data_IF_613907134915
#
_entry.id   IF_613907134915
#
_cell.length_a   1.000
_cell.length_b   1.000
_cell.length_c   1.000
_cell.angle_alpha   90.00
_cell.angle_beta   90.00
_cell.angle_gamma   90.00
#
_symmetry.space_group_name_H-M   'P 1'
#
loop_
_entity.id
_entity.type
_entity.pdbx_description
1 polymer ?
#
# COMPACT_ATOMS: atom_id res chain seq x y z
N UNK A 1 -3.97 -27.19 -5.76
CA UNK A 1 -5.14 -27.99 -6.78
C UNK A 1 -4.25 -27.67 -7.93
N UNK A 2 -4.58 -28.38 -8.79
CA UNK A 2 -4.15 -27.81 -10.51
C UNK A 2 -5.62 -27.75 -11.17
N UNK A 3 -5.40 -26.31 -11.96
CA UNK A 3 -6.73 -26.28 -13.14
C UNK A 3 -5.84 -25.64 -13.95
N UNK A 4 -6.81 -25.89 -15.21
CA UNK A 4 -6.89 -25.58 -16.68
C UNK A 4 -7.57 -24.61 -17.31
N UNK A 5 -7.26 -23.54 -17.61
CA UNK A 5 -8.03 -22.17 -18.05
C UNK A 5 -7.92 -22.07 -19.21
N UNK A 6 -8.90 -21.02 -20.23
CA UNK A 6 -8.68 -20.82 -21.25
C UNK A 6 -7.81 -19.56 -21.52
N UNK A 7 -7.18 -19.16 -21.63
CA UNK A 7 -7.22 -17.06 -21.78
C UNK A 7 -7.54 -16.74 -23.16
N UNK A 8 -7.25 -15.95 -23.76
CA UNK A 8 -7.37 -14.96 -24.88
C UNK A 8 -5.81 -14.76 -25.07
N UNK A 9 -5.44 -14.54 -26.48
CA UNK A 9 -4.18 -14.62 -26.47
C UNK A 9 -3.25 -13.62 -26.04
N UNK A 10 -3.32 -12.36 -25.98
CA UNK A 10 -3.35 -10.98 -25.28
C UNK A 10 -3.09 -10.82 -23.78
N UNK A 11 -4.23 -11.65 -23.40
CA UNK A 11 -4.37 -12.07 -21.55
C UNK A 11 -2.90 -12.87 -21.41
N UNK A 12 -3.03 -13.76 -21.96
CA UNK A 12 -1.71 -14.74 -21.95
C UNK A 12 -0.68 -13.92 -22.46
N UNK A 13 -0.33 -13.18 -23.00
CA UNK A 13 1.04 -12.37 -23.50
C UNK A 13 1.30 -11.33 -22.16
N UNK A 14 0.07 -10.61 -21.66
CA UNK A 14 0.53 -9.82 -21.03
C UNK A 14 0.74 -10.21 -19.37
N UNK A 15 -0.02 -11.73 -19.08
CA UNK A 15 0.03 -12.36 -17.93
C UNK A 15 1.53 -13.16 -17.83
N UNK A 16 2.79 -13.02 -19.47
CA UNK A 16 3.58 -13.56 -19.38
C UNK A 16 4.78 -12.50 -19.42
N UNK A 17 4.62 -11.48 -19.65
CA UNK A 17 5.32 -9.89 -19.48
C UNK A 17 5.13 -9.97 -18.14
N UNK A 18 4.40 -9.98 -17.38
CA UNK A 18 3.87 -9.53 -15.54
C UNK A 18 5.14 -10.78 -14.94
N UNK A 19 4.65 -12.14 -15.38
CA UNK A 19 5.62 -12.84 -14.61
C UNK A 19 7.15 -12.39 -14.90
N UNK A 20 7.66 -12.63 -16.09
CA UNK A 20 8.69 -12.07 -16.51
C UNK A 20 9.57 -10.89 -15.39
N UNK A 21 8.70 -9.53 -15.32
CA UNK A 21 8.98 -8.83 -15.20
C UNK A 21 9.01 -8.63 -13.37
N UNK A 22 8.09 -9.57 -13.09
CA UNK A 22 8.50 -9.74 -11.25
C UNK A 22 9.48 -10.62 -11.28
N UNK A 23 9.85 -11.63 -12.23
CA UNK A 23 10.59 -12.88 -11.99
C UNK A 23 10.32 -13.91 -11.16
N UNK A 24 8.87 -14.19 -11.43
CA UNK A 24 7.99 -15.28 -10.84
C UNK A 24 7.36 -16.51 -11.89
N UNK A 25 6.84 -17.28 -11.43
CA UNK A 25 6.41 -18.26 -12.43
C UNK A 25 4.77 -17.52 -13.27
N UNK A 26 4.38 -17.99 -13.88
CA UNK A 26 3.09 -17.77 -14.58
C UNK A 26 1.97 -18.35 -14.04
N UNK A 27 1.59 -18.97 -13.21
CA UNK A 27 0.81 -19.24 -12.30
C UNK A 27 0.83 -18.45 -11.03
N UNK A 28 2.01 -18.16 -10.73
CA UNK A 28 2.09 -16.83 -9.46
C UNK A 28 1.72 -15.69 -10.16
N UNK A 29 2.05 -15.51 -10.90
CA UNK A 29 1.71 -14.30 -11.77
C UNK A 29 -0.02 -14.09 -11.90
N UNK A 30 -0.82 -15.21 -12.31
CA UNK A 30 -1.72 -15.21 -12.98
C UNK A 30 -2.66 -15.17 -11.09
N UNK A 31 -2.10 -15.76 -9.88
CA UNK A 31 -2.34 -15.61 -8.54
C UNK A 31 -2.70 -14.26 -8.23
N UNK A 32 -1.58 -13.65 -8.61
CA UNK A 32 -1.20 -12.44 -8.42
C UNK A 32 -2.31 -11.31 -8.61
N UNK A 33 -2.62 -11.80 -10.07
CA UNK A 33 -3.03 -10.54 -10.78
C UNK A 33 -4.93 -10.98 -10.77
N UNK A 34 -5.61 -11.81 -10.28
CA UNK A 34 -6.51 -12.29 -9.82
C UNK A 34 -6.84 -12.07 -8.52
N UNK A 35 -6.27 -12.03 -7.59
CA UNK A 35 -6.10 -11.14 -6.04
C UNK A 35 -5.76 -10.04 -5.88
N UNK A 36 -5.36 -9.58 -7.55
CA UNK A 36 -5.62 -7.77 -7.76
C UNK A 36 -6.52 -7.25 -7.90
N UNK A 37 -7.31 -7.81 -8.70
CA UNK A 37 -8.80 -7.83 -9.47
C UNK A 37 -9.83 -8.24 -8.24
N UNK A 38 -9.50 -8.77 -7.60
CA UNK A 38 -10.30 -8.98 -6.25
C UNK A 38 -10.29 -7.91 -5.55
N UNK A 39 -9.67 -7.42 -4.86
CA UNK A 39 -9.42 -5.79 -4.59
C UNK A 39 -9.45 -5.18 -4.95
N UNK A 40 -9.04 -4.66 -6.26
CA UNK A 40 -9.81 -3.31 -6.82
C UNK A 40 -11.62 -3.60 -7.00
N UNK A 41 -11.99 -4.58 -6.70
CA UNK A 41 -14.08 -4.54 -6.42
C UNK A 41 -14.17 -3.65 -5.19
N UNK A 42 -13.46 -3.88 -3.95
CA UNK A 42 -13.70 -3.01 -2.83
C UNK A 42 -12.44 -2.23 -3.20
N UNK A 43 -12.12 -0.93 -3.44
CA UNK A 43 -10.79 -0.26 -3.64
C UNK A 43 -11.25 0.19 -1.98
N UNK A 44 -10.09 0.46 -1.41
CA UNK A 44 -9.60 1.03 -0.80
C UNK A 44 -9.97 2.74 -1.18
N UNK A 45 -10.71 2.84 0.13
CA UNK A 45 -11.19 4.42 -0.19
C UNK A 45 -9.70 5.25 -0.42
N UNK A 46 -10.29 5.82 -1.55
CA UNK A 46 -9.39 6.78 -2.73
C UNK A 46 -8.46 7.65 -1.62
N UNK A 47 -7.39 7.66 -1.38
CA UNK A 47 -6.25 8.24 -0.35
C UNK A 47 -6.71 9.68 -1.04
N UNK A 48 -7.17 10.20 0.20
CA UNK A 48 -7.70 11.73 0.27
C UNK A 48 -6.97 12.96 0.07
N UNK A 49 -6.52 13.58 -0.40
CA UNK A 49 -5.50 14.30 -0.60
C UNK A 49 -6.34 15.63 -0.02
N UNK A 50 -6.20 16.31 0.90
CA UNK A 50 -6.48 17.50 1.56
C UNK A 50 -5.41 18.42 1.42
N UNK A 51 -5.59 19.69 1.23
CA UNK A 51 -4.48 20.95 0.69
C UNK A 51 -4.50 21.70 1.88
N UNK A 52 -3.21 22.02 1.97
CA UNK A 52 -2.39 23.38 2.94
C UNK A 52 -3.00 24.63 2.66
N UNK A 53 -3.00 25.39 3.52
CA UNK A 53 -3.50 26.69 3.64
C UNK A 53 -2.54 27.24 2.28
N UNK A 54 -1.55 26.93 1.98
CA UNK A 54 -0.43 27.15 1.37
C UNK A 54 -0.71 26.43 -0.15
N UNK A 55 -1.40 25.58 -0.51
CA UNK A 55 -2.01 25.19 -1.46
C UNK A 55 -1.15 23.21 -1.98
N UNK A 56 -0.51 23.21 -0.73
CA UNK A 56 0.48 21.68 -1.22
C UNK A 56 -0.38 20.57 -0.70
N UNK A 57 -0.36 19.40 -1.70
CA UNK A 57 -0.88 18.27 -1.44
C UNK A 57 -0.47 17.46 -0.17
N UNK A 58 -1.83 17.15 0.80
CA UNK A 58 -0.86 16.44 1.91
C UNK A 58 -1.95 15.51 2.44
N UNK A 59 -1.69 14.24 2.74
CA UNK A 59 -2.59 12.98 3.30
C UNK A 59 -3.20 14.02 4.62
N UNK A 60 -4.71 13.61 4.97
CA UNK A 60 -5.70 14.01 5.77
C UNK A 60 -4.88 13.78 7.51
N UNK A 61 -4.91 14.70 7.84
CA UNK A 61 -4.20 14.56 9.48
C UNK A 61 -4.62 13.10 10.53
N UNK A 62 -3.67 12.81 10.44
CA UNK A 62 -4.16 10.92 10.94
C UNK A 62 -3.54 11.16 12.38
N UNK A 63 -4.15 10.63 13.54
CA UNK A 63 -3.50 10.54 14.87
C UNK A 63 -3.97 12.15 15.40
N UNK A 64 -2.83 11.96 16.68
CA UNK A 64 -2.70 13.53 17.31
C UNK A 64 -2.22 14.67 16.64
N UNK A 65 -2.45 15.41 16.97
CA UNK A 65 -1.31 16.49 16.59
C UNK A 65 -0.25 16.80 17.50
N UNK A 66 0.81 16.64 17.01
CA UNK A 66 2.00 16.50 17.82
C UNK A 66 2.75 18.17 17.51
N UNK A 67 2.99 18.95 18.81
CA UNK A 67 3.16 20.24 19.00
C UNK A 67 5.29 20.23 18.98
N UNK A 68 5.57 20.98 18.95
CA UNK A 68 7.37 21.59 19.18
C UNK A 68 7.54 21.51 20.41
N UNK A 69 6.39 21.86 21.38
CA UNK A 69 6.30 21.75 22.92
C UNK A 69 6.00 20.30 23.56
N UNK A 70 5.27 19.45 22.52
CA UNK A 70 5.45 17.87 23.31
C UNK A 70 6.66 17.54 23.01
N UNK A 71 7.01 17.83 21.54
CA UNK A 71 8.81 17.29 21.43
C UNK A 71 9.21 17.87 22.53
N UNK A 72 10.04 19.29 22.56
CA UNK A 72 10.64 19.40 23.80
C UNK A 72 10.58 18.92 24.99
N UNK A 73 9.09 18.53 25.38
CA UNK A 73 8.81 18.11 26.55
C UNK A 73 9.60 16.75 26.89
N UNK A 74 9.64 15.98 25.40
CA UNK A 74 9.69 14.45 25.67
C UNK A 74 11.65 14.09 25.25
N UNK A 75 12.07 15.64 24.78
CA UNK A 75 13.68 15.94 24.87
C UNK A 75 13.93 15.93 26.34
N UNK A 76 13.33 17.06 26.95
CA UNK A 76 13.65 16.84 27.99
C UNK A 76 13.05 15.80 29.28
N UNK A 77 12.30 14.53 29.18
CA UNK A 77 12.43 13.21 29.92
C UNK A 77 13.02 12.63 29.21
N UNK A 78 14.27 12.02 30.27
CA UNK A 78 14.70 10.76 30.08
C UNK A 78 14.46 9.47 29.89
N UNK A 79 14.49 9.16 28.72
CA UNK A 79 14.03 7.71 27.94
C UNK A 79 14.03 6.64 28.37
N UNK A 80 13.21 6.50 29.23
CA UNK A 80 12.94 4.85 29.80
C UNK A 80 12.15 3.75 28.96
N UNK A 81 13.11 2.97 28.40
CA UNK A 81 12.14 2.32 26.94
C UNK A 81 11.06 1.18 28.30
N UNK A 82 11.21 1.51 29.32
CA UNK A 82 9.77 0.37 29.91
C UNK A 82 8.49 1.26 29.86
N UNK A 83 8.84 2.16 29.41
CA UNK A 83 7.15 3.18 29.34
C UNK A 83 6.49 2.89 27.60
N UNK A 84 7.00 2.10 27.34
CA UNK A 84 6.62 2.04 26.38
C UNK A 84 6.30 0.46 25.51
N UNK A 85 6.57 -0.34 26.83
CA UNK A 85 6.44 -2.44 26.09
C UNK A 85 4.85 -2.47 26.89
#
# INVERSE_FOLDING_TARGET
MRTTVTLDDDVHEFALYYAKARGITLSAAMNELVRKAERSKNPDPEPLIVFSPEGFPMFPPAGGIITCEMVKKLEEEEFDPKKFA
#
